data_IF_157612443209
#
_entry.id   IF_157612443209
#
_cell.length_a   1.000
_cell.length_b   1.000
_cell.length_c   1.000
_cell.angle_alpha   90.00
_cell.angle_beta   90.00
_cell.angle_gamma   90.00
#
_symmetry.space_group_name_H-M   'P 1'
#
loop_
_entity.id
_entity.type
_entity.pdbx_description
1 polymer ?
#
# COMPACT_ATOMS: atom_id res chain seq x y z
N UNK A 1 -23.83 46.47 -26.36
CA UNK A 1 -22.63 45.82 -26.11
C UNK A 1 -21.66 45.86 -25.02
N UNK A 2 -21.59 46.73 -23.98
CA UNK A 2 -21.66 46.23 -22.60
C UNK A 2 -22.32 45.41 -21.61
N UNK A 3 -22.74 45.23 -22.40
CA UNK A 3 -24.00 43.69 -21.48
C UNK A 3 -23.54 42.39 -22.08
N UNK A 4 -23.19 42.46 -23.07
CA UNK A 4 -22.20 41.37 -23.76
C UNK A 4 -20.80 41.08 -23.33
N UNK A 5 -20.22 41.90 -22.71
CA UNK A 5 -18.70 41.43 -22.30
C UNK A 5 -19.11 41.52 -21.03
N UNK A 6 -20.27 41.95 -20.04
CA UNK A 6 -20.02 41.32 -18.54
C UNK A 6 -20.24 39.88 -18.93
N UNK A 7 -21.80 39.65 -19.63
CA UNK A 7 -22.12 38.16 -19.81
C UNK A 7 -21.02 37.18 -20.07
N UNK A 8 -19.83 37.25 -20.71
CA UNK A 8 -18.83 36.69 -21.09
C UNK A 8 -17.75 36.48 -19.94
N UNK A 9 -17.82 37.76 -19.32
CA UNK A 9 -17.10 37.29 -18.25
C UNK A 9 -17.29 36.46 -17.05
N UNK A 10 -18.67 37.03 -16.56
CA UNK A 10 -19.22 36.29 -15.28
C UNK A 10 -19.17 34.52 -16.23
N UNK A 11 -19.53 34.13 -17.34
CA UNK A 11 -19.31 32.91 -17.67
C UNK A 11 -18.38 32.18 -17.49
N UNK A 12 -17.18 32.84 -18.01
CA UNK A 12 -15.65 32.38 -17.97
C UNK A 12 -15.17 32.09 -16.48
N UNK A 13 -15.73 32.99 -15.55
CA UNK A 13 -14.95 32.78 -14.53
C UNK A 13 -15.69 31.85 -13.87
N UNK A 14 -17.07 31.24 -13.84
CA UNK A 14 -17.69 30.21 -13.30
C UNK A 14 -17.34 28.80 -14.06
N UNK A 15 -17.04 28.84 -15.01
CA UNK A 15 -16.26 27.66 -15.55
C UNK A 15 -15.37 27.01 -15.04
N UNK A 16 -14.15 28.08 -15.18
CA UNK A 16 -12.51 28.21 -14.39
C UNK A 16 -12.92 27.92 -13.36
N UNK A 17 -13.66 28.20 -12.62
CA UNK A 17 -13.98 27.86 -11.23
C UNK A 17 -14.86 26.21 -10.74
N UNK A 18 -14.94 25.87 -11.02
CA UNK A 18 -16.06 24.10 -11.86
C UNK A 18 -14.86 23.41 -12.00
N UNK A 19 -13.64 23.74 -12.62
CA UNK A 19 -12.92 22.94 -13.91
C UNK A 19 -11.31 22.96 -12.42
N UNK A 20 -11.73 24.05 -11.65
CA UNK A 20 -10.26 23.82 -10.43
C UNK A 20 -10.86 23.00 -9.67
N UNK A 21 -12.14 22.86 -9.51
CA UNK A 21 -12.37 22.34 -8.16
C UNK A 21 -12.62 20.48 -8.77
N UNK A 22 -12.69 20.62 -9.40
CA UNK A 22 -12.76 19.34 -10.07
C UNK A 22 -11.37 18.33 -9.86
N UNK A 23 -10.49 19.10 -10.36
CA UNK A 23 -9.07 18.98 -10.24
C UNK A 23 -8.73 18.44 -8.87
N UNK A 24 -9.22 19.80 -7.88
CA UNK A 24 -8.28 19.80 -6.32
C UNK A 24 -9.40 18.25 -6.06
N UNK A 25 -10.23 17.91 -6.01
CA UNK A 25 -10.86 16.99 -5.80
C UNK A 25 -10.76 15.57 -6.44
N UNK A 26 -10.05 15.54 -7.71
CA UNK A 26 -9.13 14.57 -8.64
C UNK A 26 -7.76 14.21 -7.61
N UNK A 27 -7.08 15.48 -7.26
CA UNK A 27 -5.80 15.12 -6.56
C UNK A 27 -6.27 14.80 -5.29
N UNK A 28 -7.39 14.61 -4.28
CA UNK A 28 -7.48 13.84 -2.96
C UNK A 28 -8.10 12.90 -3.12
N UNK A 29 -7.91 12.20 -4.48
CA UNK A 29 -8.56 10.97 -4.45
C UNK A 29 -7.32 9.44 -4.77
N UNK A 30 -6.77 10.42 -5.75
CA UNK A 30 -5.88 9.35 -6.75
C UNK A 30 -4.55 8.78 -6.00
N UNK A 31 -4.34 9.68 -4.83
CA UNK A 31 -2.75 9.52 -4.58
C UNK A 31 -2.71 7.96 -3.30
N UNK A 32 -1.90 7.30 -4.04
CA UNK A 32 -1.61 6.13 -3.46
C UNK A 32 -0.18 6.13 -2.65
N UNK A 33 0.10 5.91 -1.27
CA UNK A 33 1.17 5.95 -0.97
C UNK A 33 2.28 4.61 -1.28
N UNK A 34 3.61 5.41 -0.96
CA UNK A 34 4.30 3.43 -0.93
C UNK A 34 4.93 3.56 0.15
N UNK A 35 4.97 2.50 0.87
CA UNK A 35 5.89 2.15 1.48
C UNK A 35 7.09 0.91 1.87
N UNK A 36 8.11 1.27 2.58
CA UNK A 36 9.27 -0.07 2.04
C UNK A 36 8.71 -0.34 3.85
N UNK A 37 8.44 -1.53 4.06
CA UNK A 37 8.80 -2.72 5.01
C UNK A 37 9.55 -2.58 5.65
N UNK A 38 9.73 -2.77 7.22
CA UNK A 38 10.60 -2.21 8.33
C UNK A 38 11.62 -1.12 7.80
N UNK A 39 11.02 0.25 7.22
CA UNK A 39 11.51 0.95 7.12
C UNK A 39 13.47 1.06 6.84
N UNK A 40 13.81 1.05 6.89
CA UNK A 40 16.12 1.00 6.95
C UNK A 40 16.16 -0.53 7.21
N UNK A 41 15.18 -1.08 7.80
CA UNK A 41 15.97 -2.67 8.26
C UNK A 41 15.32 -3.46 7.00
N UNK A 42 14.35 -3.02 6.54
CA UNK A 42 13.36 -3.89 5.03
C UNK A 42 13.20 -5.47 6.16
N UNK A 43 12.88 -6.00 5.00
CA UNK A 43 11.98 -7.23 5.46
C UNK A 43 12.75 -8.06 6.05
N UNK A 44 12.33 -8.12 7.48
CA UNK A 44 13.76 -9.00 8.08
C UNK A 44 12.65 -9.63 9.62
N UNK A 45 13.54 -10.18 10.75
CA UNK A 45 12.50 -10.41 11.75
C UNK A 45 12.60 -9.11 12.13
N UNK A 46 11.67 -9.59 13.03
CA UNK A 46 10.91 -8.69 14.34
C UNK A 46 9.82 -7.37 13.23
N UNK A 47 9.96 -7.39 12.32
CA UNK A 47 9.19 -6.85 11.40
C UNK A 47 7.28 -6.65 11.77
N UNK A 48 6.81 -7.30 12.55
CA UNK A 48 5.53 -7.78 12.68
C UNK A 48 5.07 -6.57 13.50
N UNK A 49 5.67 -5.54 14.36
CA UNK A 49 5.44 -4.54 15.08
C UNK A 49 5.40 -3.23 14.06
N UNK A 50 6.12 -3.56 12.55
CA UNK A 50 6.50 -2.06 12.33
C UNK A 50 5.15 -1.36 11.42
N UNK A 51 3.57 -2.00 11.54
CA UNK A 51 2.54 -1.71 11.16
C UNK A 51 1.92 -0.56 11.99
N UNK A 52 2.68 -0.64 13.44
CA UNK A 52 1.91 0.19 14.46
C UNK A 52 1.98 1.53 14.35
N UNK A 53 0.68 2.54 14.36
CA UNK A 53 0.50 3.58 14.15
C UNK A 53 0.53 4.22 12.68
N UNK A 54 0.81 3.09 12.20
CA UNK A 54 0.82 3.31 10.48
C UNK A 54 -0.98 3.14 9.63
N UNK A 55 -0.95 4.08 8.74
CA UNK A 55 -2.15 4.25 8.48
C UNK A 55 -1.90 3.74 6.89
N UNK A 56 -3.08 2.53 6.48
CA UNK A 56 -2.84 1.93 4.82
C UNK A 56 -4.04 2.64 4.39
N UNK A 57 -3.97 2.59 2.84
CA UNK A 57 -5.61 2.34 2.28
C UNK A 57 -4.80 1.39 1.23
N UNK A 58 -6.33 0.78 0.44
CA UNK A 58 -6.33 0.19 -0.57
C UNK A 58 -5.93 0.96 -2.01
N UNK A 59 -4.78 0.09 -2.66
CA UNK A 59 -3.60 0.98 -3.54
C UNK A 59 -2.89 1.00 -3.47
N UNK A 60 -2.57 1.50 -1.86
CA UNK A 60 -0.67 1.59 -1.20
C UNK A 60 -0.02 0.68 -1.73
N UNK A 61 1.30 0.84 -1.88
CA UNK A 61 2.04 -0.24 -2.38
C UNK A 61 2.85 -0.62 -1.29
N UNK A 62 3.20 -1.33 -0.69
CA UNK A 62 4.31 -2.08 0.15
C UNK A 62 5.80 -2.50 -0.82
N UNK A 63 7.19 -2.15 -0.25
CA UNK A 63 7.99 -2.73 -0.99
C UNK A 63 8.59 -3.24 0.08
N UNK A 64 9.06 -4.77 -0.04
CA UNK A 64 9.67 -5.76 0.45
C UNK A 64 11.37 -5.75 -0.33
N UNK A 65 12.23 -5.14 0.63
CA UNK A 65 13.87 -5.34 0.58
C UNK A 65 14.45 -6.32 1.30
N UNK A 66 15.05 -7.21 0.54
CA UNK A 66 15.71 -8.18 1.62
C UNK A 66 16.79 -8.93 0.86
N UNK A 67 16.93 -9.59 1.52
CA UNK A 67 18.50 -10.64 1.18
C UNK A 67 17.73 -11.89 0.06
N UNK A 68 17.41 -12.19 -1.40
CA UNK A 68 16.66 -13.44 -1.61
C UNK A 68 17.21 -14.59 -1.57
N UNK A 69 18.29 -14.37 -1.13
CA UNK A 69 18.83 -15.80 -0.93
C UNK A 69 18.61 -16.54 0.53
N UNK A 70 17.89 -15.60 1.25
CA UNK A 70 17.77 -15.79 2.56
C UNK A 70 16.37 -15.67 2.48
N UNK A 71 15.98 -14.89 2.44
CA UNK A 71 14.21 -14.28 3.18
C UNK A 71 13.42 -14.88 1.50
N UNK A 72 11.93 -14.46 1.58
CA UNK A 72 10.81 -14.88 0.71
C UNK A 72 9.58 -13.60 1.77
N UNK A 73 8.77 -13.35 0.21
CA UNK A 73 7.55 -12.52 0.68
C UNK A 73 6.11 -13.69 0.44
N UNK A 74 5.24 -14.23 0.99
CA UNK A 74 4.38 -14.93 0.85
C UNK A 74 3.03 -14.14 1.29
N UNK A 75 2.08 -14.52 0.56
CA UNK A 75 1.07 -13.24 0.62
C UNK A 75 -0.03 -14.96 1.71
N UNK A 76 -0.35 -14.66 2.34
CA UNK A 76 -1.49 -15.56 3.37
C UNK A 76 -2.44 -15.05 3.79
N UNK A 77 -3.34 -16.47 4.46
CA UNK A 77 -4.38 -15.63 4.94
C UNK A 77 -4.18 -15.41 6.39
N UNK A 78 -5.29 -14.81 7.32
CA UNK A 78 -5.16 -15.02 8.93
C UNK A 78 -4.65 -16.00 9.78
N UNK A 79 -5.09 -17.27 9.12
CA UNK A 79 -4.58 -18.25 9.36
C UNK A 79 -3.27 -18.91 9.56
N UNK A 80 -2.95 -18.13 8.13
CA UNK A 80 -1.27 -18.46 7.54
C UNK A 80 -0.66 -17.49 8.37
N UNK A 81 -1.01 -16.25 8.67
CA UNK A 81 -0.27 -15.36 9.53
C UNK A 81 -0.12 -15.65 11.07
N UNK A 82 -1.36 -16.59 11.54
CA UNK A 82 -1.22 -17.29 13.01
C UNK A 82 -0.30 -18.16 13.52
N UNK A 83 -0.15 -19.09 12.37
CA UNK A 83 0.30 -20.37 12.03
C UNK A 83 1.84 -20.35 11.60
N UNK A 84 2.13 -19.46 10.65
CA UNK A 84 3.07 -19.06 10.20
C UNK A 84 3.12 -20.37 9.26
N UNK A 85 2.22 -20.74 8.43
CA UNK A 85 2.37 -21.62 7.41
C UNK A 85 1.63 -20.74 5.58
N UNK A 86 2.14 -21.20 4.73
CA UNK A 86 1.40 -20.79 3.70
C UNK A 86 0.86 -21.91 3.38
N UNK A 87 -0.58 -21.78 2.46
CA UNK A 87 -1.71 -22.59 1.99
C UNK A 87 -1.11 -22.88 0.31
N UNK A 88 -0.97 -24.19 0.04
CA UNK A 88 -0.78 -24.47 -1.61
C UNK A 88 -1.94 -23.27 -2.21
N UNK A 89 -1.19 -23.06 -3.02
CA UNK A 89 -1.04 -21.77 -4.01
C UNK A 89 -0.92 -20.44 -3.77
N UNK A 90 -0.45 -20.41 -2.92
CA UNK A 90 -0.10 -18.65 -2.45
C UNK A 90 0.80 -18.45 -3.27
N UNK A 91 0.79 -16.64 -3.04
CA UNK A 91 1.44 -16.24 -3.76
C UNK A 91 2.72 -16.09 -3.15
N UNK A 92 4.04 -16.02 -4.18
CA UNK A 92 5.80 -16.49 -3.67
C UNK A 92 5.99 -15.28 -4.20
N UNK A 93 6.37 -14.87 -3.42
CA UNK A 93 7.78 -13.45 -4.17
C UNK A 93 9.03 -13.73 -3.61
N UNK A 94 9.99 -13.10 -4.28
CA UNK A 94 11.37 -13.79 -4.49
C UNK A 94 12.10 -12.91 -4.53
N UNK A 95 12.11 -11.71 -5.14
CA UNK A 95 13.33 -11.05 -5.81
C UNK A 95 14.07 -10.17 -5.02
N UNK A 96 14.02 -10.00 -3.86
CA UNK A 96 14.07 -9.48 -2.84
C UNK A 96 14.33 -7.76 -2.86
N UNK A 97 13.30 -7.29 -3.59
CA UNK A 97 12.69 -6.15 -4.05
C UNK A 97 11.69 -6.38 -4.48
N UNK A 98 10.43 -6.99 -3.60
CA UNK A 98 9.34 -6.86 -4.05
C UNK A 98 7.86 -5.40 -3.81
N UNK A 99 7.10 -5.37 -4.67
CA UNK A 99 5.74 -4.41 -4.80
C UNK A 99 4.75 -5.04 -4.81
N UNK A 100 4.44 -4.65 -4.07
CA UNK A 100 2.82 -5.56 -3.49
C UNK A 100 2.05 -4.19 -3.35
N UNK A 101 0.75 -4.14 -3.98
CA UNK A 101 -0.20 -3.42 -4.15
C UNK A 101 -0.89 -3.80 -3.05
N UNK A 102 -1.69 -2.92 -1.86
CA UNK A 102 -2.43 -3.45 -0.91
C UNK A 102 -4.24 -3.19 -1.87
N UNK A 103 -4.61 -4.48 -1.07
CA UNK A 103 -6.47 -5.10 -1.39
C UNK A 103 -6.99 -4.34 -0.47
N UNK A 104 -8.29 -3.79 -0.22
CA UNK A 104 -9.11 -3.27 0.65
C UNK A 104 -8.79 -4.69 1.71
N UNK A 105 -9.05 -4.61 2.92
CA UNK A 105 -8.91 -5.46 4.11
C UNK A 105 -7.81 -5.64 4.51
N UNK A 106 -7.51 -6.83 5.51
CA UNK A 106 -5.98 -7.00 5.92
C UNK A 106 -5.10 -7.74 5.15
N UNK A 107 -4.26 -7.63 4.80
CA UNK A 107 -3.39 -8.28 3.65
C UNK A 107 -2.28 -8.63 4.85
N UNK A 108 -2.44 -10.31 4.57
CA UNK A 108 -1.16 -10.63 5.25
C UNK A 108 0.29 -11.30 4.75
N UNK A 109 1.35 -11.30 4.99
CA UNK A 109 2.43 -11.67 4.55
C UNK A 109 3.46 -12.35 5.58
N UNK A 110 4.30 -13.15 5.33
CA UNK A 110 5.18 -14.11 6.32
C UNK A 110 6.35 -14.38 5.22
N UNK A 111 7.41 -14.58 5.77
CA UNK A 111 8.28 -15.19 5.49
C UNK A 111 8.36 -17.00 5.62
N UNK A 112 8.29 -17.40 4.49
CA UNK A 112 7.97 -19.09 4.89
C UNK A 112 9.13 -19.87 4.88
N UNK A 113 10.42 -19.07 5.08
CA UNK A 113 12.03 -19.40 5.68
C UNK A 113 11.31 -20.71 6.67
N UNK A 114 11.78 -22.06 7.20
CA UNK A 114 11.83 -22.30 8.72
C UNK A 114 12.35 -21.61 9.83
N UNK A 115 11.06 -21.24 10.92
CA UNK A 115 11.38 -20.24 12.07
C UNK A 115 11.62 -18.88 11.25
N UNK A 116 11.32 -18.12 10.49
CA UNK A 116 11.76 -16.83 9.93
C UNK A 116 10.46 -16.34 10.57
N UNK A 117 9.10 -16.71 10.40
CA UNK A 117 7.59 -16.16 10.31
C UNK A 117 7.63 -16.30 12.13
N UNK A 118 8.52 -17.12 12.61
CA UNK A 118 8.07 -17.73 13.95
C UNK A 118 9.02 -16.63 15.19
N UNK A 119 10.02 -15.65 14.13
CA UNK A 119 10.46 -15.18 14.39
C UNK A 119 10.35 -13.41 14.31
N UNK A 120 9.16 -13.67 14.24
CA UNK A 120 8.28 -11.81 13.93
C UNK A 120 8.83 -11.50 12.38
N UNK A 121 8.93 -12.60 11.61
CA UNK A 121 9.06 -12.41 10.33
C UNK A 121 7.59 -12.00 9.57
N UNK A 122 6.88 -11.24 9.71
CA UNK A 122 5.47 -11.20 9.33
C UNK A 122 4.61 -10.05 9.61
N UNK A 123 4.06 -10.05 8.79
CA UNK A 123 3.42 -8.81 8.83
C UNK A 123 1.79 -8.33 8.63
N UNK A 124 0.41 -7.88 9.09
CA UNK A 124 -1.13 -7.85 8.92
C UNK A 124 -1.54 -6.57 8.57
N UNK A 125 -1.34 -6.04 7.53
CA UNK A 125 -1.77 -4.61 6.78
C UNK A 125 -2.97 -4.62 6.91
N UNK A 126 -3.79 -4.09 7.45
CA UNK A 126 -5.18 -3.23 7.08
C UNK A 126 -5.29 -1.88 6.48
N UNK A 127 -6.08 -2.03 5.42
CA UNK A 127 -6.31 -1.06 4.44
C UNK A 127 -7.33 -0.82 4.01
N UNK A 128 -7.69 0.45 4.29
CA UNK A 128 -9.10 0.97 4.19
C UNK A 128 -10.12 1.08 3.01
#
# INVERSE_FOLDING_TARGET
>A
MAAQQQGRGSGAAVLAAAVLLCVLLHAHVAESAVFTVGDRGGWSFNTNTWTNGKRFKAGDVLVFKYDSTAHNVVAVNAAGYKGCSAPGGAKVYKSGNDRVTLARGTNYFICSIPGHCQAGMKIGVTAA
#
